data_IF_037370986956
#
_entry.id   IF_037370986956
#
_cell.length_a   1.000
_cell.length_b   1.000
_cell.length_c   1.000
_cell.angle_alpha   90.00
_cell.angle_beta   90.00
_cell.angle_gamma   90.00
#
_symmetry.space_group_name_H-M   'P 1'
#
loop_
_entity.id
_entity.type
_entity.pdbx_description
1 polymer ?
#
# COMPACT_ATOMS: atom_id res chain seq x y z
N UNK A 1 -41.64 -19.96 7.97
CA UNK A 1 -41.27 -18.03 8.39
C UNK A 1 -40.83 -18.40 10.33
N UNK A 2 -40.13 -19.11 10.76
CA UNK A 2 -39.65 -19.49 12.15
C UNK A 2 -38.25 -19.61 12.14
N UNK A 3 -37.87 -19.66 11.14
CA UNK A 3 -35.75 -19.69 11.85
C UNK A 3 -35.15 -18.54 11.09
N UNK A 4 -35.68 -17.76 11.40
CA UNK A 4 -35.13 -15.79 11.11
C UNK A 4 -35.25 -15.25 12.57
N UNK A 5 -35.74 -15.98 13.71
CA UNK A 5 -36.28 -15.72 15.35
C UNK A 5 -35.16 -16.02 16.21
N UNK A 6 -34.97 -17.32 15.90
CA UNK A 6 -33.74 -17.69 16.60
C UNK A 6 -32.78 -17.25 16.19
N UNK A 7 -32.10 -16.78 15.70
CA UNK A 7 -30.48 -16.32 15.38
C UNK A 7 -30.31 -15.14 16.22
N UNK A 8 -31.37 -14.35 16.69
CA UNK A 8 -31.16 -13.31 17.45
C UNK A 8 -30.99 -13.27 18.64
N UNK A 9 -30.72 -14.52 19.05
CA UNK A 9 -30.97 -14.93 20.56
C UNK A 9 -29.47 -14.93 21.31
N UNK A 10 -28.26 -15.65 20.62
CA UNK A 10 -26.78 -15.85 20.72
C UNK A 10 -25.84 -14.59 20.75
N UNK A 11 -26.28 -13.31 19.94
CA UNK A 11 -25.45 -12.42 20.47
C UNK A 11 -25.57 -11.33 21.42
N UNK A 12 -24.68 -11.39 22.51
CA UNK A 12 -24.58 -10.43 23.55
C UNK A 12 -24.11 -8.75 22.63
N UNK A 13 -24.39 -7.83 23.27
CA UNK A 13 -23.99 -6.50 22.81
C UNK A 13 -22.69 -6.14 23.03
N UNK A 14 -21.49 -6.74 23.57
CA UNK A 14 -20.38 -6.64 23.19
C UNK A 14 -19.97 -7.41 22.35
N UNK A 15 -20.41 -8.36 21.79
CA UNK A 15 -20.13 -8.78 20.44
C UNK A 15 -20.94 -8.28 18.82
N UNK A 16 -21.82 -7.44 19.38
CA UNK A 16 -22.17 -6.98 18.45
C UNK A 16 -21.48 -5.91 18.13
N UNK A 17 -21.03 -5.37 19.13
CA UNK A 17 -20.39 -3.86 19.28
C UNK A 17 -18.66 -4.29 18.71
N UNK A 18 -18.05 -5.28 19.17
CA UNK A 18 -16.75 -6.20 18.47
C UNK A 18 -17.32 -6.03 16.91
N UNK A 19 -18.32 -6.71 16.52
CA UNK A 19 -18.51 -6.85 14.81
C UNK A 19 -18.50 -5.17 14.67
N UNK A 20 -19.29 -4.59 14.58
CA UNK A 20 -19.45 -3.21 14.21
C UNK A 20 -18.28 -2.26 14.20
N UNK A 21 -16.89 -2.51 14.91
CA UNK A 21 -16.07 -2.16 15.19
C UNK A 21 -15.18 -2.95 14.07
N UNK A 22 -15.33 -4.46 13.80
CA UNK A 22 -14.47 -4.82 12.58
C UNK A 22 -14.42 -4.26 11.20
N UNK A 23 -16.32 -4.49 11.26
CA UNK A 23 -16.88 -3.27 9.66
C UNK A 23 -16.01 -2.05 9.61
N UNK A 24 -15.95 -1.16 10.89
CA UNK A 24 -15.81 0.11 10.64
C UNK A 24 -14.55 -0.16 9.89
N UNK A 25 -13.31 -0.78 11.08
CA UNK A 25 -11.93 -0.94 10.48
C UNK A 25 -11.73 -1.45 9.00
N UNK A 26 -12.78 -2.30 8.14
CA UNK A 26 -12.73 -2.61 6.86
C UNK A 26 -12.52 -2.01 5.53
N UNK A 27 -13.98 -0.88 6.53
CA UNK A 27 -14.78 -0.26 5.43
C UNK A 27 -13.22 1.28 5.32
N UNK A 28 -12.65 1.89 6.84
CA UNK A 28 -11.72 2.32 6.85
C UNK A 28 -10.63 1.79 5.63
N UNK A 29 -9.85 0.96 6.02
CA UNK A 29 -8.49 0.50 5.30
C UNK A 29 -8.95 0.16 3.81
N UNK A 30 -10.26 -0.46 3.58
CA UNK A 30 -10.81 -0.64 2.30
C UNK A 30 -10.43 1.20 1.47
N UNK A 31 -11.16 1.66 1.86
CA UNK A 31 -11.03 3.10 1.56
C UNK A 31 -10.03 3.82 1.68
N UNK A 32 -9.20 3.55 2.41
CA UNK A 32 -7.71 4.03 2.25
C UNK A 32 -6.65 3.41 1.37
N UNK A 33 -6.96 1.94 0.44
CA UNK A 33 -6.44 1.19 -0.56
C UNK A 33 -7.14 1.35 -1.76
N UNK A 34 -8.32 1.95 -1.61
CA UNK A 34 -8.94 2.55 -2.67
C UNK A 34 -8.51 3.44 -3.38
N UNK A 35 -7.79 4.98 -2.66
CA UNK A 35 -7.47 5.87 -2.91
C UNK A 35 -6.25 6.05 -4.18
N UNK A 36 -5.60 5.12 -3.95
CA UNK A 36 -4.17 4.64 -5.13
C UNK A 36 -4.41 4.41 -6.35
N UNK A 37 -5.76 3.56 -6.39
CA UNK A 37 -6.17 2.63 -7.59
C UNK A 37 -6.51 2.98 -8.28
N UNK A 38 -6.38 4.40 -8.75
CA UNK A 38 -6.36 5.33 -10.12
C UNK A 38 -4.83 4.96 -10.54
N UNK A 39 -4.01 5.32 -9.63
CA UNK A 39 -2.36 5.73 -9.83
C UNK A 39 -1.96 3.90 -10.05
N UNK A 40 -2.22 2.68 -9.07
CA UNK A 40 -1.84 1.33 -9.38
C UNK A 40 -2.63 0.88 -10.52
N UNK A 41 -3.73 1.18 -11.27
CA UNK A 41 -4.47 0.91 -12.32
C UNK A 41 -3.79 1.68 -13.53
N UNK A 42 -3.52 3.03 -13.47
CA UNK A 42 -2.31 3.16 -14.17
C UNK A 42 -1.22 2.74 -14.54
N UNK A 43 -0.15 2.91 -13.49
CA UNK A 43 0.80 1.76 -13.50
C UNK A 43 0.61 0.24 -14.41
N UNK A 44 -0.48 -0.65 -13.65
CA UNK A 44 -0.63 -1.65 -14.27
C UNK A 44 -1.17 -2.05 -15.59
N UNK A 45 -1.89 -0.92 -16.61
CA UNK A 45 -1.97 -0.73 -18.09
C UNK A 45 -1.03 -0.30 -18.92
N UNK A 46 -0.08 0.31 -18.21
CA UNK A 46 1.11 1.05 -18.61
C UNK A 46 2.26 -0.36 -18.67
N UNK A 47 2.18 -1.08 -17.74
CA UNK A 47 3.25 -1.83 -17.73
C UNK A 47 2.55 -3.30 -18.62
N UNK A 48 1.29 -3.21 -18.41
CA UNK A 48 0.66 -4.32 -19.37
C UNK A 48 0.35 -4.54 -20.77
N UNK A 49 0.67 -2.87 -21.49
CA UNK A 49 0.03 -2.47 -22.64
C UNK A 49 0.05 -3.44 -23.91
N UNK A 50 0.92 -4.10 -24.08
CA UNK A 50 1.02 -5.45 -25.01
C UNK A 50 -0.53 -6.32 -24.42
N UNK A 51 -0.43 -6.67 -23.82
CA UNK A 51 -1.66 -7.65 -23.18
C UNK A 51 -3.14 -6.76 -23.12
N UNK A 52 -3.33 -5.90 -22.46
CA UNK A 52 -4.48 -4.82 -22.53
C UNK A 52 -4.93 -4.64 -23.97
N UNK A 53 -4.01 -4.46 -25.16
CA UNK A 53 -4.22 -4.16 -26.24
C UNK A 53 -4.94 -5.50 -26.77
N UNK A 54 -3.97 -6.61 -26.61
CA UNK A 54 -4.49 -8.01 -27.19
C UNK A 54 -6.03 -8.53 -26.36
N UNK A 55 -6.60 -7.71 -25.45
CA UNK A 55 -7.73 -8.13 -24.96
C UNK A 55 -8.58 -7.67 -25.00
N UNK A 56 -8.36 -6.34 -25.29
CA UNK A 56 -9.43 -4.74 -25.38
C UNK A 56 -9.14 -4.79 -26.47
N UNK A 57 -8.26 -4.63 -27.91
CA UNK A 57 -8.36 -3.83 -28.69
C UNK A 57 -8.42 -2.74 -28.50
N UNK A 58 -7.92 -1.98 -27.66
CA UNK A 58 -7.93 -0.33 -27.31
C UNK A 58 -6.27 -0.54 -28.02
N UNK A 59 -6.03 0.78 -28.30
CA UNK A 59 -3.95 0.94 -28.48
C UNK A 59 -4.07 1.34 -27.76
N UNK A 60 -3.27 0.94 -26.67
CA UNK A 60 -2.95 1.65 -25.40
C UNK A 60 -1.11 1.85 -26.22
N UNK A 61 -0.56 3.39 -26.38
CA UNK A 61 0.33 4.41 -27.16
C UNK A 61 1.18 3.33 -26.21
N UNK A 62 1.62 2.21 -26.26
CA UNK A 62 2.90 1.57 -24.92
C UNK A 62 4.35 2.54 -25.72
N UNK A 63 4.95 3.40 -25.38
CA UNK A 63 5.68 4.28 -25.14
C UNK A 63 6.64 3.42 -24.41
N UNK A 64 8.27 2.96 -25.21
CA UNK A 64 9.01 2.29 -23.97
C UNK A 64 9.23 2.97 -23.18
N UNK A 65 8.79 2.69 -22.17
CA UNK A 65 9.07 3.79 -20.86
C UNK A 65 10.16 3.22 -20.13
N UNK A 66 11.55 3.83 -21.29
CA UNK A 66 12.87 3.83 -20.72
C UNK A 66 13.05 4.04 -19.13
N UNK A 67 14.08 3.30 -18.21
CA UNK A 67 14.42 3.41 -16.67
C UNK A 67 14.71 5.15 -16.47
N UNK A 68 13.94 5.69 -15.69
CA UNK A 68 13.99 6.94 -15.05
C UNK A 68 12.97 7.76 -16.14
N UNK A 69 11.95 7.53 -17.07
CA UNK A 69 11.00 8.21 -17.59
C UNK A 69 9.80 8.00 -17.10
N UNK A 70 8.78 8.90 -16.91
CA UNK A 70 7.38 9.05 -16.64
C UNK A 70 6.63 7.89 -17.45
N UNK A 71 5.61 8.54 -17.15
CA UNK A 71 4.01 7.79 -18.20
C UNK A 71 4.13 8.60 -19.41
N UNK A 72 4.30 9.51 -19.90
CA UNK A 72 4.58 10.61 -20.91
C UNK A 72 6.04 10.89 -21.55
N UNK A 73 7.27 9.89 -21.40
CA UNK A 73 8.23 9.67 -21.72
C UNK A 73 9.17 10.57 -21.29
N UNK A 74 8.71 11.70 -20.44
CA UNK A 74 9.47 12.58 -19.71
C UNK A 74 10.43 12.22 -18.40
N UNK A 75 11.92 13.08 -18.39
CA UNK A 75 12.72 12.23 -17.56
C UNK A 75 12.02 13.19 -16.15
N UNK A 76 12.06 11.97 -15.05
CA UNK A 76 11.37 12.09 -13.93
C UNK A 76 12.71 12.01 -12.79
N UNK A 77 12.73 12.08 -11.97
CA UNK A 77 13.25 11.80 -10.70
C UNK A 77 12.75 10.93 -9.43
N UNK A 78 11.20 10.81 -9.94
CA UNK A 78 10.54 9.85 -9.20
C UNK A 78 10.92 8.76 -9.01
N UNK A 79 11.79 7.67 -7.50
CA UNK A 79 12.33 6.89 -7.62
C UNK A 79 11.31 5.27 -8.03
N UNK A 80 10.29 5.36 -8.09
CA UNK A 80 9.21 4.48 -9.08
C UNK A 80 9.73 4.30 -10.34
N UNK A 81 10.06 5.31 -11.27
CA UNK A 81 10.10 5.03 -12.42
C UNK A 81 11.49 4.42 -12.82
N UNK A 82 12.44 4.25 -12.11
CA UNK A 82 13.43 3.90 -12.26
C UNK A 82 13.83 2.66 -11.56
N UNK A 83 12.69 2.22 -11.42
CA UNK A 83 12.54 0.17 -10.92
C UNK A 83 12.21 -0.17 -12.49
N UNK A 84 12.88 -1.46 -12.44
CA UNK A 84 12.45 -2.38 -13.89
C UNK A 84 10.77 -2.02 -14.31
N UNK A 85 10.81 -2.27 -15.89
CA UNK A 85 9.32 -2.21 -16.01
C UNK A 85 8.83 -3.48 -15.71
N UNK A 86 9.41 -4.64 -15.83
CA UNK A 86 8.63 -5.85 -15.73
C UNK A 86 8.53 -5.77 -13.88
N UNK A 87 8.84 -4.99 -13.43
CA UNK A 87 9.35 -5.43 -11.33
C UNK A 87 7.91 -4.62 -11.18
N UNK A 88 7.84 -3.38 -11.88
CA UNK A 88 6.61 -2.12 -11.50
C UNK A 88 5.24 -3.26 -11.95
N UNK A 89 5.57 -3.83 -12.94
CA UNK A 89 4.05 -4.74 -13.66
C UNK A 89 3.77 -5.73 -12.24
N UNK A 90 4.76 -6.31 -11.87
CA UNK A 90 4.48 -7.45 -10.99
C UNK A 90 3.95 -6.71 -9.47
N UNK A 91 4.53 -5.57 -9.02
CA UNK A 91 4.20 -4.71 -7.39
C UNK A 91 2.80 -4.36 -7.48
N UNK A 92 2.69 -3.79 -9.62
CA UNK A 92 1.25 -3.41 -9.45
C UNK A 92 0.05 -4.31 -9.61
N UNK A 93 0.05 -5.36 -9.97
CA UNK A 93 -0.30 -6.00 -10.53
C UNK A 93 -0.87 -6.64 -8.69
N UNK A 94 0.44 -7.29 -8.11
CA UNK A 94 -0.16 -7.67 -6.28
C UNK A 94 -1.32 -6.50 -5.65
N UNK A 95 -0.73 -5.10 -5.86
CA UNK A 95 -1.76 -4.14 -5.49
C UNK A 95 -3.03 -4.22 -5.88
N UNK A 96 -3.33 -4.30 -7.06
CA UNK A 96 -4.58 -4.44 -7.76
C UNK A 96 -5.43 -5.36 -7.09
N UNK A 97 -4.46 -6.65 -7.22
CA UNK A 97 -5.34 -8.10 -6.62
C UNK A 97 -5.35 -7.83 -4.92
N UNK A 98 -4.28 -7.09 -4.09
CA UNK A 98 -5.09 -6.77 -2.92
C UNK A 98 -6.50 -6.00 -2.59
N UNK A 99 -6.13 -5.09 -3.35
CA UNK A 99 -7.21 -4.72 -3.71
C UNK A 99 -8.74 -5.18 -3.80
N UNK A 100 -8.43 -5.86 -4.73
CA UNK A 100 -10.03 -6.77 -5.40
C UNK A 100 -10.12 -7.99 -3.92
N UNK A 101 -9.25 -8.25 -3.24
CA UNK A 101 -9.45 -9.16 -2.45
C UNK A 101 -10.21 -7.86 -0.92
N UNK A 102 -9.68 -6.96 -0.36
CA UNK A 102 -10.34 -5.97 0.76
C UNK A 102 -11.57 -5.75 -0.31
N UNK A 103 -11.92 -5.76 -1.82
CA UNK A 103 -12.84 -5.31 -2.26
C UNK A 103 -14.46 -6.66 -1.56
N UNK A 104 -13.97 -7.36 -1.90
CA UNK A 104 -14.73 -9.24 -1.56
C UNK A 104 -14.52 -8.92 -0.15
N UNK A 105 -13.72 -9.20 1.10
CA UNK A 105 -14.11 -8.88 2.48
C UNK A 105 -14.90 -7.79 2.58
N UNK A 106 -14.61 -6.32 1.96
CA UNK A 106 -15.43 -5.76 2.33
C UNK A 106 -17.66 -5.96 1.96
N UNK A 107 -17.26 -7.01 0.90
CA UNK A 107 -18.63 -6.92 -0.05
C UNK A 107 -19.45 -8.17 1.32
N UNK A 108 -18.39 -9.36 1.40
CA UNK A 108 -18.87 -10.67 2.90
C UNK A 108 -18.98 -9.80 3.94
N UNK A 109 -18.37 -9.00 4.18
CA UNK A 109 -18.84 -8.20 5.65
C UNK A 109 -20.21 -7.41 5.76
N UNK A 110 -20.56 -7.23 4.49
CA UNK A 110 -21.93 -6.23 4.26
C UNK A 110 -22.90 -7.59 4.28
N UNK A 111 -22.66 -8.53 3.43
CA UNK A 111 -23.78 -9.63 3.31
C UNK A 111 -24.20 -10.46 4.65
N UNK A 112 -22.73 -10.78 5.23
CA UNK A 112 -22.49 -11.09 6.51
C UNK A 112 -22.36 -10.34 7.50
N UNK A 113 -23.59 -9.67 8.11
CA UNK A 113 -24.07 -8.60 9.04
C UNK A 113 -24.07 -8.90 10.31
N UNK A 114 -24.43 -10.39 10.88
CA UNK A 114 -24.22 -10.24 12.01
C UNK A 114 -23.18 -11.07 13.00
N UNK A 115 -22.99 -10.90 13.90
CA UNK A 115 -21.21 -11.46 14.52
C UNK A 115 -21.15 -13.12 14.20
N UNK A 116 -22.70 -13.71 14.67
CA UNK A 116 -22.65 -15.55 14.18
C UNK A 116 -22.26 -16.20 12.74
N UNK A 117 -22.75 -15.00 11.77
CA UNK A 117 -22.97 -14.99 10.30
C UNK A 117 -21.19 -14.97 10.13
N UNK A 118 -20.17 -14.08 10.82
CA UNK A 118 -19.09 -14.04 10.13
C UNK A 118 -18.26 -15.20 10.92
N UNK A 119 -18.66 -15.70 11.68
CA UNK A 119 -17.80 -16.70 12.75
C UNK A 119 -18.58 -18.09 12.35
N UNK A 120 -19.43 -18.20 11.54
CA UNK A 120 -19.72 -19.80 10.91
C UNK A 120 -19.96 -19.90 9.34
N UNK A 121 -19.20 -20.96 9.22
CA UNK A 121 -19.54 -21.38 7.26
C UNK A 121 -20.61 -20.77 7.09
N UNK A 122 -20.96 -20.82 5.72
CA UNK A 122 -19.99 -19.67 5.01
C UNK A 122 -19.19 -18.85 5.24
N UNK A 123 -20.03 -17.82 5.69
CA UNK A 123 -19.41 -16.13 6.30
C UNK A 123 -18.34 -16.08 6.49
N UNK A 124 -17.29 -17.10 7.43
CA UNK A 124 -15.79 -16.95 8.10
C UNK A 124 -14.78 -17.49 6.84
N UNK A 125 -15.39 -18.05 5.70
CA UNK A 125 -14.48 -18.43 4.94
C UNK A 125 -14.53 -17.21 3.60
N UNK A 126 -15.44 -16.65 3.55
CA UNK A 126 -15.56 -15.62 2.37
C UNK A 126 -14.80 -14.40 2.98
N UNK A 127 -15.11 -13.90 4.13
CA UNK A 127 -14.56 -12.84 4.75
C UNK A 127 -12.84 -13.08 5.03
N UNK A 128 -12.54 -13.97 5.91
CA UNK A 128 -11.25 -14.10 5.70
C UNK A 128 -10.17 -14.82 4.70
N UNK A 129 -10.86 -15.13 4.02
CA UNK A 129 -9.60 -15.99 2.80
C UNK A 129 -9.30 -14.60 2.13
N UNK A 130 -10.30 -13.56 1.27
CA UNK A 130 -9.81 -12.47 0.65
C UNK A 130 -8.94 -11.38 1.71
N UNK A 131 -9.32 -11.65 3.07
CA UNK A 131 -8.26 -10.81 4.24
C UNK A 131 -7.21 -10.93 3.70
N UNK A 132 -6.96 -12.52 4.16
CA UNK A 132 -5.69 -13.01 4.17
C UNK A 132 -4.66 -12.36 2.19
N UNK A 133 -5.50 -13.13 1.47
CA UNK A 133 -4.98 -12.75 0.33
C UNK A 133 -4.67 -11.32 0.14
N UNK A 134 -5.39 -10.36 0.43
CA UNK A 134 -5.33 -8.54 0.73
C UNK A 134 -3.92 -8.64 1.21
N UNK A 135 -3.50 -8.95 2.23
CA UNK A 135 -2.36 -9.17 3.21
C UNK A 135 -1.07 -9.76 2.71
N UNK A 136 -1.43 -11.20 2.32
CA UNK A 136 -0.09 -11.64 1.70
C UNK A 136 0.24 -10.63 0.59
N UNK A 137 -1.03 -10.26 -0.65
CA UNK A 137 -0.12 -9.62 -1.96
C UNK A 137 0.26 -8.22 -1.41
N UNK A 138 -0.22 -7.47 -0.45
CA UNK A 138 0.59 -6.25 -0.05
C UNK A 138 2.02 -6.25 0.74
N UNK A 139 1.91 -7.61 1.65
CA UNK A 139 3.49 -7.85 1.50
C UNK A 139 4.42 -8.57 0.75
N UNK A 140 4.08 -8.80 0.11
CA UNK A 140 4.46 -9.87 -1.23
C UNK A 140 4.90 -8.33 -2.22
N UNK A 141 3.88 -6.74 -2.41
CA UNK A 141 4.27 -6.06 -3.45
C UNK A 141 5.77 -4.89 -2.71
N UNK A 142 5.30 -4.55 -0.71
CA UNK A 142 6.30 -4.07 -0.51
C UNK A 142 7.64 -4.84 -0.46
N UNK A 143 7.68 -6.16 -0.19
CA UNK A 143 9.11 -6.75 -0.06
C UNK A 143 9.55 -6.92 -1.09
N UNK A 144 8.96 -6.79 -2.74
CA UNK A 144 9.85 -6.43 -3.86
C UNK A 144 9.78 -5.05 -4.32
N UNK A 145 8.79 -4.25 -4.14
CA UNK A 145 9.10 -2.87 -4.38
C UNK A 145 10.68 -2.33 -3.28
N UNK A 146 10.53 -2.71 -2.38
CA UNK A 146 11.78 -2.35 -0.82
C UNK A 146 13.16 -2.85 -1.76
N UNK A 147 12.85 -4.01 -2.43
CA UNK A 147 14.18 -4.79 -2.68
C UNK A 147 14.81 -4.10 -3.91
N UNK A 148 13.77 -3.24 -4.61
CA UNK A 148 14.39 -2.43 -6.11
C UNK A 148 14.73 -1.31 -5.81
N UNK A 149 14.35 -0.57 -4.69
CA UNK A 149 14.44 0.94 -4.04
C UNK A 149 15.73 0.53 -3.30
N UNK A 150 16.11 -0.58 -2.72
CA UNK A 150 17.28 -0.80 -1.96
C UNK A 150 18.63 -0.36 -2.52
N UNK A 151 18.24 -1.56 -4.19
CA UNK A 151 19.54 -1.78 -4.71
C UNK A 151 19.76 -0.47 -5.44
N UNK A 152 18.03 0.47 -6.41
CA UNK A 152 18.93 1.82 -7.00
C UNK A 152 19.41 3.07 -6.14
N UNK A 153 19.02 2.81 -4.78
CA UNK A 153 20.03 3.86 -3.50
C UNK A 153 21.09 3.46 -3.07
N UNK A 154 21.54 2.29 -3.55
CA UNK A 154 23.20 1.66 -3.74
C UNK A 154 23.65 1.65 -4.47
N UNK A 155 23.22 1.86 -6.18
CA UNK A 155 23.60 2.18 -6.98
C UNK A 155 23.86 3.64 -7.19
N UNK A 156 23.02 4.82 -7.02
CA UNK A 156 22.78 6.06 -6.59
C UNK A 156 22.75 6.95 -5.67
N UNK A 157 22.93 7.01 -4.90
CA UNK A 157 23.13 7.67 -3.30
C UNK A 157 23.00 8.70 -3.55
N UNK A 158 23.73 9.28 -4.41
CA UNK A 158 23.72 11.01 -4.35
C UNK A 158 22.34 11.27 -4.60
N UNK A 159 21.31 10.56 -5.52
CA UNK A 159 20.36 11.04 -6.35
C UNK A 159 19.08 10.52 -5.66
N UNK A 160 19.49 9.40 -4.64
CA UNK A 160 18.01 8.49 -3.97
C UNK A 160 17.82 9.23 -2.62
N UNK A 161 17.09 9.13 -2.08
CA UNK A 161 17.53 9.32 -0.19
C UNK A 161 17.67 8.13 0.05
N UNK A 162 18.37 7.83 1.18
CA UNK A 162 18.80 6.49 2.04
C UNK A 162 16.76 6.36 2.80
N UNK A 163 16.64 5.33 2.75
CA UNK A 163 15.32 5.14 3.38
C UNK A 163 15.09 5.01 4.92
N UNK A 164 14.13 5.41 5.16
CA UNK A 164 13.67 5.56 6.61
C UNK A 164 13.66 4.80 7.52
N UNK A 165 13.80 2.89 7.09
CA UNK A 165 14.22 2.37 8.01
C UNK A 165 15.44 2.17 8.09
N UNK A 166 16.87 2.98 7.57
CA UNK A 166 17.73 3.04 8.08
C UNK A 166 17.76 3.56 9.54
N UNK A 167 17.13 4.98 9.62
CA UNK A 167 17.05 6.07 10.66
C UNK A 167 16.36 5.40 11.83
N UNK A 168 15.35 4.34 11.44
CA UNK A 168 14.72 3.76 12.37
C UNK A 168 15.35 2.73 13.22
N UNK A 169 16.54 1.74 12.33
CA UNK A 169 16.93 1.06 12.92
C UNK A 169 18.24 1.54 13.44
N UNK A 170 19.23 2.51 13.05
CA UNK A 170 20.10 3.62 14.14
C UNK A 170 19.26 4.34 15.71
N UNK A 171 18.22 4.60 15.57
CA UNK A 171 17.75 4.50 16.47
C UNK A 171 17.26 3.71 17.84
N UNK A 172 16.90 2.94 16.77
CA UNK A 172 16.14 1.04 17.44
C UNK A 172 18.15 0.76 18.31
N UNK A 173 18.98 1.02 17.69
CA UNK A 173 20.70 0.49 17.94
C UNK A 173 21.13 1.38 18.70
N UNK A 174 20.70 2.31 19.12
CA UNK A 174 20.90 3.50 19.84
C UNK A 174 20.62 3.20 21.27
N UNK A 175 19.15 3.15 21.23
CA UNK A 175 18.43 2.70 22.50
C UNK A 175 18.49 1.43 22.88
N UNK A 176 18.96 0.29 22.28
CA UNK A 176 19.23 -0.79 22.82
C UNK A 176 20.91 -0.65 23.12
N UNK A 177 21.58 -0.28 23.05
CA UNK A 177 23.06 0.38 23.29
C UNK A 177 23.13 0.88 24.69
N UNK A 178 21.78 1.67 24.87
CA UNK A 178 21.66 2.45 26.48
C UNK A 178 22.44 4.05 26.35
N UNK A 179 23.07 4.17 24.64
CA UNK A 179 23.93 5.59 25.02
C UNK A 179 24.05 6.30 25.20
N UNK A 180 22.25 7.05 25.27
CA UNK A 180 21.71 8.12 25.17
C UNK A 180 20.63 8.51 26.51
N UNK A 181 20.24 8.04 27.26
CA UNK A 181 19.33 7.63 28.50
C UNK A 181 18.20 7.97 27.79
N UNK A 182 17.73 8.27 26.67
CA UNK A 182 16.78 8.52 26.02
C UNK A 182 15.89 7.46 25.89
N UNK A 183 14.49 7.78 26.13
CA UNK A 183 13.31 7.05 25.54
C UNK A 183 13.00 6.43 24.08
N UNK A 184 12.63 5.08 24.03
CA UNK A 184 13.06 4.91 22.13
C UNK A 184 12.33 5.57 21.69
N UNK A 185 10.98 6.18 21.95
CA UNK A 185 9.70 7.59 20.90
C UNK A 185 10.57 8.73 20.79
N UNK A 186 11.57 9.29 21.89
CA UNK A 186 12.53 10.05 21.67
C UNK A 186 13.58 10.37 20.31
N UNK A 187 14.10 8.55 20.50
CA UNK A 187 15.21 8.64 20.20
C UNK A 187 15.12 8.02 18.35
N UNK A 188 13.64 7.59 18.00
CA UNK A 188 12.84 7.58 16.65
C UNK A 188 12.62 8.79 16.48
N UNK A 189 11.70 9.72 17.24
CA UNK A 189 10.91 10.54 17.11
C UNK A 189 12.42 11.65 16.13
N UNK A 190 13.88 11.92 17.23
CA UNK A 190 15.01 12.36 16.30
C UNK A 190 15.37 11.90 15.06
N UNK A 191 15.32 10.38 14.72
CA UNK A 191 16.12 10.26 13.73
C UNK A 191 14.59 10.27 12.44
N UNK A 192 13.38 10.56 12.58
CA UNK A 192 12.57 10.21 11.65
C UNK A 192 12.53 12.47 11.69
N UNK A 193 12.84 13.02 12.21
CA UNK A 193 13.17 14.37 12.27
C UNK A 193 14.24 14.49 11.35
N UNK A 194 15.27 13.85 11.67
CA UNK A 194 16.59 13.76 11.21
C UNK A 194 16.14 13.70 9.30
N UNK A 195 15.49 12.33 9.52
CA UNK A 195 15.07 12.01 7.58
C UNK A 195 14.27 12.87 6.93
N UNK A 196 13.38 13.55 7.58
CA UNK A 196 12.55 14.71 7.18
C UNK A 196 13.64 15.87 6.56
N UNK A 197 14.29 16.01 7.28
CA UNK A 197 15.28 17.64 7.00
C UNK A 197 16.36 17.47 5.79
N UNK A 198 16.49 15.78 5.77
CA UNK A 198 17.82 15.20 4.66
C UNK A 198 17.10 15.15 3.39
N UNK A 199 15.68 15.00 3.48
CA UNK A 199 14.89 14.55 2.60
C UNK A 199 14.32 15.80 1.75
N UNK A 200 14.30 16.70 2.65
CA UNK A 200 13.27 18.22 2.00
C UNK A 200 14.25 18.87 0.92
N UNK A 201 13.80 18.48 -0.38
CA UNK A 201 14.25 19.12 -1.14
C UNK A 201 15.09 18.00 -2.02
N UNK A 202 14.93 16.79 -1.63
CA UNK A 202 15.38 15.81 -2.94
C UNK A 202 14.52 14.78 -3.90
N UNK A 203 13.00 15.13 -3.45
CA UNK A 203 12.24 14.95 -4.01
C UNK A 203 11.26 13.34 -3.60
N UNK A 204 12.15 13.55 -2.63
CA UNK A 204 12.14 11.69 -1.96
C UNK A 204 10.78 11.01 -2.01
N UNK A 205 10.04 10.81 -2.83
CA UNK A 205 9.13 9.69 -2.46
C UNK A 205 9.84 8.41 -1.95
N UNK A 206 10.64 7.79 -0.61
CA UNK A 206 11.10 6.89 -0.46
C UNK A 206 10.76 7.00 1.63
N UNK A 207 9.55 6.47 1.75
CA UNK A 207 9.16 5.82 3.13
C UNK A 207 7.87 5.48 2.78
N UNK A 208 7.32 4.62 2.74
CA UNK A 208 5.82 4.14 2.74
C UNK A 208 5.09 3.41 1.88
N UNK A 209 4.51 1.85 2.55
CA UNK A 209 3.72 1.65 1.75
C UNK A 209 2.66 2.45 0.78
N UNK A 210 2.62 2.79 -0.87
CA UNK A 210 1.81 3.63 -1.13
C UNK A 210 1.27 4.90 -0.07
N UNK A 211 1.98 5.64 0.27
CA UNK A 211 1.53 7.06 1.16
C UNK A 211 0.33 7.47 -0.13
N UNK A 212 -0.59 7.17 0.60
CA UNK A 212 -1.93 7.81 0.58
C UNK A 212 -1.81 9.00 -0.63
N UNK A 213 -2.52 8.67 -2.12
CA UNK A 213 -2.59 9.20 -3.10
C UNK A 213 -3.38 10.63 -2.66
N UNK A 214 -2.18 11.93 -2.69
CA UNK A 214 -2.05 13.08 -2.26
C UNK A 214 -0.64 13.46 -2.85
N UNK A 215 -0.37 13.93 -3.93
CA UNK A 215 0.32 14.59 -4.78
C UNK A 215 -0.44 15.54 -4.41
N UNK A 216 -0.12 16.50 -3.19
CA UNK A 216 -0.49 18.02 -4.00
C UNK A 216 0.90 18.44 -4.81
N UNK A 217 0.62 18.22 -5.66
CA UNK A 217 1.01 19.30 -7.40
C UNK A 217 1.42 20.55 -6.39
N UNK A 218 2.63 20.55 -5.94
CA UNK A 218 3.90 21.85 -5.80
C UNK A 218 4.27 22.47 -7.31
N UNK A 219 3.08 22.67 -8.27
CA UNK A 219 3.70 23.32 -9.17
C UNK A 219 4.68 24.51 -8.67
N UNK A 220 5.26 24.50 -8.92
CA UNK A 220 6.22 25.56 -8.95
C UNK A 220 6.45 26.40 -9.99
N UNK A 221 5.38 27.51 -9.87
CA UNK A 221 5.28 28.61 -11.00
C UNK A 221 6.39 28.95 -10.71
N UNK A 222 7.33 28.99 -11.34
CA UNK A 222 8.46 29.82 -11.76
C UNK A 222 8.32 30.29 -13.23
N UNK A 223 7.22 31.30 -13.54
CA UNK A 223 7.58 32.37 -14.01
C UNK A 223 7.92 33.91 -13.74
#
# INVERSE_FOLDING_TARGET
DGAAEYVSEFCNLSQQMFNVNIKVIVIILTYINLLPLAWRSAIMVDAWAEVVEAVTGIDVDYREAGIGLDFYGRPTDAMWFHIPSRKRAVIATLLVVAILCQVMNLVGAIIYWDYVDTQTSPGVVVINLPALGAIISQVIAASVQGKEEAKLIAAQPDKFPAPMTKYLKEGYKEWRAGKSGKTLWALLKAKLDQFHKENDGKGGQSAGIIEIGVEVTSTSNTA
#
